data_IF_157912375956
#
_entry.id   IF_157912375956
#
_cell.length_a   1.000
_cell.length_b   1.000
_cell.length_c   1.000
_cell.angle_alpha   90.00
_cell.angle_beta   90.00
_cell.angle_gamma   90.00
#
_symmetry.space_group_name_H-M   'P 1'
#
loop_
_entity.id
_entity.type
_entity.pdbx_description
1 polymer ?
#
# COMPACT_ATOMS: atom_id res chain seq x y z
N UNK A 1 16.46 -2.18 -8.27
CA UNK A 1 16.13 -1.52 -9.35
C UNK A 1 14.86 -1.00 -8.70
N UNK A 2 14.33 0.31 -10.48
CA UNK A 2 13.01 0.79 -9.67
C UNK A 2 12.20 0.15 -10.06
N UNK A 3 11.02 0.37 -8.88
CA UNK A 3 9.87 -0.57 -8.76
C UNK A 3 8.62 0.55 -8.04
N UNK A 4 7.47 0.38 -8.91
CA UNK A 4 6.33 0.58 -8.18
C UNK A 4 4.99 -0.08 -8.24
N UNK A 5 4.94 -0.50 -6.68
CA UNK A 5 3.50 -1.06 -6.43
C UNK A 5 2.53 -0.13 -6.44
N UNK A 6 1.04 -0.68 -6.56
CA UNK A 6 0.43 -0.48 -6.99
C UNK A 6 -1.07 -1.05 -6.20
N UNK A 7 -1.95 -0.95 -4.99
CA UNK A 7 -2.45 -1.61 -4.28
C UNK A 7 -3.86 -1.43 -3.75
N UNK A 8 -4.86 -1.66 -4.71
CA UNK A 8 -6.21 -1.93 -3.85
C UNK A 8 -6.55 -2.39 -2.37
N UNK A 9 -6.97 -1.38 -1.02
CA UNK A 9 -6.81 -2.42 0.21
C UNK A 9 -7.76 -2.16 0.95
N UNK A 10 -8.23 -2.94 1.66
CA UNK A 10 -9.31 -2.54 2.61
C UNK A 10 -8.85 -3.06 3.77
N UNK A 11 -9.30 -1.72 4.35
CA UNK A 11 -8.42 -1.15 5.70
C UNK A 11 -9.37 0.29 5.95
N UNK A 12 -9.63 0.32 7.81
CA UNK A 12 -10.10 1.29 8.55
C UNK A 12 -8.95 2.35 8.25
N UNK A 13 -9.52 3.78 8.75
CA UNK A 13 -9.22 4.81 8.73
C UNK A 13 -7.67 4.58 10.11
N UNK A 14 -8.67 3.98 11.26
CA UNK A 14 -7.54 3.47 12.45
C UNK A 14 -6.47 2.74 11.98
N UNK A 15 -6.54 1.54 11.10
CA UNK A 15 -5.91 0.48 10.95
C UNK A 15 -4.66 1.59 10.30
N UNK A 16 -5.03 1.96 9.35
CA UNK A 16 -3.99 2.68 8.54
C UNK A 16 -3.22 3.85 8.96
N UNK A 17 -3.80 4.63 9.96
CA UNK A 17 -3.07 5.36 11.04
C UNK A 17 -2.19 5.18 12.03
N UNK A 18 -2.71 3.54 12.51
CA UNK A 18 -1.89 2.36 13.37
C UNK A 18 -0.46 2.03 12.61
N UNK A 19 -0.58 1.78 11.44
CA UNK A 19 0.92 1.55 10.49
C UNK A 19 1.13 2.45 9.56
N UNK A 20 0.89 3.55 9.03
CA UNK A 20 1.70 4.49 8.50
C UNK A 20 3.46 4.63 8.83
N UNK A 21 3.53 5.33 10.21
CA UNK A 21 4.72 5.58 10.97
C UNK A 21 5.98 5.13 10.74
N UNK A 22 5.64 3.63 10.88
CA UNK A 22 6.07 2.28 10.76
C UNK A 22 6.52 1.60 9.48
N UNK A 23 5.52 2.19 8.24
CA UNK A 23 5.90 1.45 6.97
C UNK A 23 7.00 1.63 6.28
N UNK A 24 7.58 2.80 6.57
CA UNK A 24 9.03 2.74 5.80
C UNK A 24 10.18 2.09 6.43
N UNK A 25 9.78 1.90 7.44
CA UNK A 25 11.35 1.28 8.43
C UNK A 25 10.77 -0.53 7.97
N UNK A 26 9.27 -0.78 7.85
CA UNK A 26 9.37 -2.21 7.31
C UNK A 26 9.68 -2.87 6.47
N UNK A 27 9.25 -1.59 5.29
CA UNK A 27 9.66 -1.62 3.93
C UNK A 27 11.41 -2.26 3.62
N UNK A 28 12.29 -1.13 4.62
CA UNK A 28 12.90 -1.02 4.65
C UNK A 28 13.59 -2.39 4.89
N UNK A 29 13.33 -3.07 6.18
CA UNK A 29 13.50 -4.38 7.04
C UNK A 29 12.90 -5.68 5.84
N UNK A 30 12.08 -5.23 4.99
CA UNK A 30 11.78 -5.85 3.80
C UNK A 30 12.83 -6.44 2.53
N UNK A 31 13.91 -5.61 2.75
CA UNK A 31 14.95 -5.15 1.37
C UNK A 31 14.12 -4.24 0.51
N UNK A 32 13.13 -3.51 0.49
CA UNK A 32 12.56 -2.74 -0.26
C UNK A 32 12.94 -1.00 0.06
N UNK A 33 13.60 -0.24 -0.78
CA UNK A 33 13.85 0.76 0.28
C UNK A 33 13.19 1.96 -0.43
N UNK A 34 12.10 2.71 0.50
CA UNK A 34 10.84 3.51 -0.18
C UNK A 34 11.78 4.74 -0.57
N UNK A 35 10.93 5.45 -2.11
CA UNK A 35 11.18 6.79 -2.25
C UNK A 35 10.28 7.36 -1.55
N UNK A 36 9.13 7.14 -1.98
CA UNK A 36 7.43 7.79 -1.78
C UNK A 36 6.45 6.75 -1.51
N UNK A 37 5.47 6.93 -0.69
CA UNK A 37 4.75 6.21 -0.26
C UNK A 37 3.25 7.00 -0.63
N UNK A 38 2.01 6.53 -1.03
CA UNK A 38 1.19 7.60 -1.71
C UNK A 38 -0.45 6.24 -0.90
N UNK A 39 -1.14 7.04 0.01
CA UNK A 39 -2.63 6.41 0.21
C UNK A 39 -3.41 7.13 -0.51
N UNK A 40 -4.06 7.12 -0.73
CA UNK A 40 -5.93 7.92 -0.37
C UNK A 40 -6.85 7.02 -0.25
N UNK A 41 -8.10 7.47 0.05
CA UNK A 41 -9.35 6.31 0.20
C UNK A 41 -9.97 6.92 -1.30
N UNK A 42 -10.30 6.12 -2.48
CA UNK A 42 -10.72 6.13 -3.21
C UNK A 42 -12.36 6.00 -3.58
N UNK A 43 -12.84 4.78 -2.45
CA UNK A 43 -14.41 4.85 -2.68
C UNK A 43 -14.79 4.31 -0.77
N UNK A 44 -15.73 5.11 -0.53
CA UNK A 44 -16.32 5.24 0.96
C UNK A 44 -16.44 3.17 1.11
N UNK A 45 -16.46 2.27 0.46
CA UNK A 45 -16.42 0.84 0.38
C UNK A 45 -16.22 0.26 -0.87
N UNK A 46 -15.97 -0.85 -0.61
CA UNK A 46 -15.53 -2.15 -1.81
C UNK A 46 -16.84 -2.40 -2.19
N UNK A 47 -17.22 -3.00 -3.89
CA UNK A 47 -18.31 -3.27 -4.32
C UNK A 47 -18.49 -4.37 -3.29
N UNK A 48 -19.57 -5.03 -3.50
CA UNK A 48 -19.77 -6.38 -2.54
C UNK A 48 -19.42 -7.62 -2.76
N UNK A 49 -19.85 -7.30 -4.45
CA UNK A 49 -19.44 -8.89 -5.08
C UNK A 49 -17.72 -8.87 -6.16
N UNK A 50 -17.18 -7.76 -5.21
CA UNK A 50 -16.22 -7.58 -5.79
C UNK A 50 -14.40 -8.77 -4.78
N UNK A 51 -13.65 -9.30 -6.10
CA UNK A 51 -12.85 -10.22 -5.01
C UNK A 51 -12.33 -10.18 -3.89
N UNK A 52 -11.94 -8.51 -3.64
CA UNK A 52 -11.31 -7.82 -2.89
C UNK A 52 -12.32 -7.50 -1.11
N UNK A 53 -13.71 -7.40 -1.53
CA UNK A 53 -14.19 -7.79 -0.76
C UNK A 53 -14.84 -9.09 0.20
N UNK A 54 -14.89 -10.53 -1.00
CA UNK A 54 -14.94 -11.54 -0.32
C UNK A 54 -13.38 -11.75 -0.11
N UNK A 55 -12.57 -11.84 0.28
CA UNK A 55 -11.25 -12.01 0.85
C UNK A 55 -11.19 -11.23 2.16
N UNK A 56 -11.62 -9.60 2.13
CA UNK A 56 -11.66 -9.30 3.42
C UNK A 56 -13.11 -9.92 4.25
N UNK A 57 -13.70 -10.48 3.92
CA UNK A 57 -14.77 -10.96 4.54
C UNK A 57 -14.47 -12.31 5.43
N UNK A 58 -13.49 -13.57 3.91
CA UNK A 58 -13.03 -14.44 4.29
C UNK A 58 -12.42 -14.58 5.49
N UNK A 59 -11.02 -13.56 5.50
CA UNK A 59 -10.15 -13.80 6.35
C UNK A 59 -10.31 -12.89 7.77
N UNK A 60 -11.61 -12.05 7.85
CA UNK A 60 -11.78 -11.43 8.89
C UNK A 60 -12.93 -11.82 9.36
N UNK A 61 -14.06 -12.89 9.04
CA UNK A 61 -15.14 -13.72 9.29
C UNK A 61 -16.66 -12.41 9.57
N UNK A 62 -16.39 -10.84 8.99
CA UNK A 62 -17.47 -9.91 8.89
C UNK A 62 -16.94 -9.27 7.60
N UNK A 63 -18.33 -8.50 7.04
CA UNK A 63 -18.36 -8.50 5.44
C UNK A 63 -17.86 -6.90 5.53
N UNK A 64 -17.24 -6.50 4.64
CA UNK A 64 -16.66 -5.62 4.20
C UNK A 64 -17.00 -4.07 4.16
N UNK A 65 -18.64 -4.18 4.24
CA UNK A 65 -19.35 -3.49 4.26
C UNK A 65 -18.96 -1.67 4.90
N UNK A 66 -18.92 -0.96 4.69
CA UNK A 66 -18.39 0.27 5.31
C UNK A 66 -16.77 0.65 5.77
N UNK A 67 -16.20 -0.57 5.46
CA UNK A 67 -14.84 -0.54 5.37
C UNK A 67 -14.34 0.39 4.01
N UNK A 68 -13.59 1.76 3.70
CA UNK A 68 -13.08 1.83 3.69
C UNK A 68 -11.69 1.35 2.09
N UNK A 69 -12.68 2.23 0.72
CA UNK A 69 -11.26 1.08 -0.25
C UNK A 69 -10.39 2.08 -0.41
N UNK A 70 -8.76 2.07 0.20
CA UNK A 70 -7.60 2.61 0.10
C UNK A 70 -7.18 2.01 -1.56
N UNK A 71 -6.29 3.30 -2.10
CA UNK A 71 -5.09 3.14 -2.75
C UNK A 71 -4.38 3.39 -2.17
N UNK A 72 -2.96 2.52 -2.54
CA UNK A 72 -1.83 2.41 -1.54
C UNK A 72 -0.34 1.99 -3.09
N UNK A 73 0.34 2.88 -3.56
CA UNK A 73 1.29 3.02 -4.11
C UNK A 73 2.71 3.36 -3.30
N UNK A 74 3.24 2.41 -3.44
CA UNK A 74 4.74 2.61 -2.98
C UNK A 74 5.85 2.54 -4.03
N UNK A 75 6.57 3.85 -4.04
CA UNK A 75 7.59 3.66 -5.32
C UNK A 75 9.06 3.36 -4.65
N UNK A 76 10.21 2.69 -5.14
CA UNK A 76 11.08 2.55 -4.48
C UNK A 76 12.03 1.59 -4.95
N UNK A 77 13.40 1.42 -4.34
CA UNK A 77 13.94 0.28 -5.00
C UNK A 77 14.39 -1.06 -4.21
N UNK A 78 14.15 -2.09 -5.07
CA UNK A 78 14.70 -3.50 -4.77
C UNK A 78 15.59 -4.28 -5.37
N UNK A 79 15.89 -5.33 -4.60
CA UNK A 79 16.49 -6.40 -5.26
C UNK A 79 16.02 -7.47 -5.64
N UNK A 80 14.78 -7.39 -4.81
CA UNK A 80 14.03 -8.64 -4.67
C UNK A 80 13.61 -8.99 -6.21
N UNK A 81 12.86 -10.28 -6.61
CA UNK A 81 12.05 -10.43 -7.80
C UNK A 81 10.45 -10.18 -8.36
N UNK A 82 10.67 -9.15 -9.41
CA UNK A 82 9.19 -8.38 -9.52
C UNK A 82 7.65 -8.68 -8.40
N UNK A 83 7.92 -10.32 -9.11
CA UNK A 83 6.73 -10.83 -8.38
C UNK A 83 6.46 -11.51 -6.77
N UNK A 84 7.64 -10.99 -6.08
CA UNK A 84 7.75 -10.95 -4.89
C UNK A 84 7.41 -9.40 -4.40
N UNK A 85 7.37 -8.48 -4.88
CA UNK A 85 7.39 -6.82 -3.99
C UNK A 85 6.40 -6.81 -3.61
N UNK A 86 5.10 -7.16 -4.66
CA UNK A 86 3.61 -6.75 -4.23
C UNK A 86 3.33 -7.24 -2.52
N UNK A 87 3.55 -8.73 -2.52
CA UNK A 87 3.46 -9.65 -1.30
C UNK A 87 4.05 -9.01 -0.37
N UNK A 88 5.50 -8.64 -0.23
CA UNK A 88 6.34 -7.60 0.91
C UNK A 88 5.72 -6.05 1.10
N UNK A 89 5.02 -5.79 0.15
CA UNK A 89 4.45 -4.33 0.48
C UNK A 89 3.25 -4.53 1.07
N UNK A 90 2.52 -5.76 1.30
CA UNK A 90 0.85 -6.42 1.74
C UNK A 90 1.31 -6.90 3.09
N UNK A 91 2.19 -7.27 3.55
CA UNK A 91 2.85 -7.60 4.47
C UNK A 91 3.37 -6.54 5.71
N UNK A 92 3.45 -5.18 4.90
CA UNK A 92 3.66 -3.80 6.00
C UNK A 92 2.31 -3.36 6.52
N UNK A 93 1.21 -4.23 5.62
CA UNK A 93 -0.34 -3.78 6.02
C UNK A 93 -0.69 -4.07 7.50
N UNK A 94 -1.57 -3.72 7.18
CA UNK A 94 -2.31 -4.09 8.90
C UNK A 94 -2.44 -5.53 8.61
N UNK A 95 -2.61 -6.51 9.45
CA UNK A 95 -3.29 -8.21 9.31
C UNK A 95 -4.83 -8.68 8.85
N UNK A 96 -5.04 -7.59 9.26
CA UNK A 96 -6.45 -7.90 8.44
C UNK A 96 -6.88 -7.28 7.45
N UNK A 97 -5.97 -6.68 7.06
CA UNK A 97 -6.41 -6.04 5.38
C UNK A 97 -6.47 -6.91 4.26
N UNK A 98 -7.37 -6.77 3.58
CA UNK A 98 -7.20 -7.81 2.22
C UNK A 98 -6.67 -6.26 1.00
N UNK A 99 -6.02 -7.00 0.55
CA UNK A 99 -5.24 -6.32 -0.88
C UNK A 99 -5.40 -6.68 -2.45
N UNK A 100 -5.15 -6.03 -3.18
CA UNK A 100 -5.05 -6.62 -4.84
C UNK A 100 -4.51 -5.79 -5.72
N UNK A 101 -3.31 -6.10 -6.27
CA UNK A 101 -2.42 -5.07 -6.96
C UNK A 101 -1.36 -5.68 -7.06
N UNK A 102 -0.20 -5.15 -8.21
CA UNK A 102 0.72 -5.53 -9.10
C UNK A 102 1.86 -4.56 -8.30
N UNK A 103 3.44 -4.95 -8.84
CA UNK A 103 4.66 -4.23 -9.30
C UNK A 103 4.53 -4.66 -10.53
N UNK A 104 5.62 -3.17 -10.94
CA UNK A 104 5.84 -2.70 -11.97
C UNK A 104 7.33 -2.22 -12.12
N UNK A 105 7.91 -1.99 -13.03
CA UNK A 105 8.75 -1.48 -13.26
C UNK A 105 8.96 -0.27 -13.46
N UNK A 106 9.70 1.21 -12.46
CA UNK A 106 9.77 2.52 -12.37
C UNK A 106 8.89 3.07 -11.68
N UNK A 107 7.87 4.10 -12.06
CA UNK A 107 7.67 4.78 -11.31
C UNK A 107 6.11 5.50 -11.46
N UNK A 108 5.13 5.37 -10.29
CA UNK A 108 3.77 5.63 -10.24
C UNK A 108 3.39 6.94 -9.81
N UNK A 109 3.65 8.00 -11.09
CA UNK A 109 2.62 9.59 -10.16
C UNK A 109 1.05 9.37 -9.95
N UNK A 110 1.09 9.51 -8.28
CA UNK A 110 -0.60 9.40 -7.77
C UNK A 110 -1.33 9.82 -8.21
N UNK A 111 -1.38 11.32 -8.97
CA UNK A 111 -1.95 12.33 -9.47
C UNK A 111 -1.22 13.65 -9.64
N UNK A 112 -1.59 14.79 -10.55
CA UNK A 112 -0.73 15.64 -10.90
C UNK A 112 -1.32 16.76 -9.66
N UNK A 113 -0.11 17.01 -8.69
CA UNK A 113 -0.32 17.39 -7.02
C UNK A 113 -0.56 16.87 -6.11
N UNK A 114 -0.99 15.43 -6.43
CA UNK A 114 -1.29 14.54 -4.77
C UNK A 114 0.22 14.83 -4.11
N UNK A 115 0.16 15.11 -2.79
CA UNK A 115 1.49 14.76 -2.02
C UNK A 115 1.23 13.40 -1.46
N UNK A 116 2.80 12.95 -1.29
CA UNK A 116 2.83 11.88 -0.34
C UNK A 116 2.45 11.81 1.45
N UNK A 117 2.05 10.65 1.58
CA UNK A 117 1.89 10.24 3.17
C UNK A 117 3.22 10.12 3.41
N UNK A 118 4.52 10.07 2.60
CA UNK A 118 5.69 9.76 2.87
C UNK A 118 6.57 10.22 1.65
N UNK A 119 7.09 10.39 2.10
CA UNK A 119 8.76 10.92 0.89
C UNK A 119 10.42 10.39 1.92
N UNK A 120 11.05 9.75 1.56
CA UNK A 120 12.84 9.97 1.78
C UNK A 120 13.03 11.33 1.45
N UNK A 121 12.92 12.29 2.14
CA UNK A 121 13.39 14.17 2.02
C UNK A 121 14.77 13.66 1.67
N UNK A 122 15.26 14.33 0.68
CA UNK A 122 16.38 14.71 0.01
C UNK A 122 17.50 14.79 1.49
N UNK A 123 18.13 14.50 1.58
CA UNK A 123 19.22 14.47 2.18
C UNK A 123 20.39 15.11 0.81
N UNK A 124 20.16 16.48 0.86
CA UNK A 124 21.09 17.53 0.36
C UNK A 124 20.55 18.99 0.97
N UNK A 125 21.52 19.27 2.05
CA UNK A 125 21.80 20.66 2.53
C UNK A 125 22.58 20.24 3.15
N UNK A 126 24.23 19.94 3.09
CA UNK A 126 25.21 20.61 3.87
C UNK A 126 26.43 21.10 3.47
#
# INVERSE_FOLDING_TARGET
MQVSVDLSVLMTQEEWEGCQEDMPQKLRDAGLTPVNIFATVVAPSAPKDSPLAQEYAFSNGTAAEGTPLWRVIVNGDTAAALPSVAPVVAECLPPTAAWLGSTEIGHTEFAWSAEPVWSAESSEEI
#
